data_IF_255808848248
#
_entry.id   IF_255808848248
#
_cell.length_a   1.000
_cell.length_b   1.000
_cell.length_c   1.000
_cell.angle_alpha   90.00
_cell.angle_beta   90.00
_cell.angle_gamma   90.00
#
_symmetry.space_group_name_H-M   'P 1'
#
loop_
_entity.id
_entity.type
_entity.pdbx_description
1 polymer ?
#
# COMPACT_ATOMS: atom_id res chain seq x y z
N UNK A 1 -9.25 20.09 -24.97
CA UNK A 1 -9.12 20.55 -23.48
C UNK A 1 -8.48 21.42 -23.21
N UNK A 2 -8.60 22.56 -22.91
CA UNK A 2 -6.75 23.62 -22.30
C UNK A 2 -6.68 22.76 -21.29
N UNK A 3 -5.26 23.02 -20.94
CA UNK A 3 -4.28 22.39 -19.48
C UNK A 3 -5.24 23.41 -17.93
N UNK A 4 -5.43 24.55 -18.64
CA UNK A 4 -6.01 25.44 -17.51
C UNK A 4 -7.21 24.93 -17.37
N UNK A 5 -8.78 24.39 -18.27
CA UNK A 5 -9.72 23.94 -17.43
C UNK A 5 -9.38 22.86 -16.84
N UNK A 6 -8.59 21.81 -17.00
CA UNK A 6 -8.42 20.87 -15.90
C UNK A 6 -7.65 20.88 -14.79
N UNK A 7 -7.42 22.14 -14.84
CA UNK A 7 -6.78 22.40 -13.17
C UNK A 7 -7.97 23.26 -12.57
N UNK A 8 -8.83 24.24 -13.19
CA UNK A 8 -9.77 24.46 -12.05
C UNK A 8 -10.85 23.13 -11.84
N UNK A 9 -11.16 22.18 -12.64
CA UNK A 9 -11.56 21.00 -12.40
C UNK A 9 -10.96 20.49 -11.71
N UNK A 10 -9.63 19.93 -11.11
CA UNK A 10 -9.36 19.47 -9.81
C UNK A 10 -9.09 20.39 -8.83
N UNK A 11 -8.83 21.79 -8.70
CA UNK A 11 -9.01 22.62 -7.60
C UNK A 11 -10.72 22.35 -6.84
N UNK A 12 -11.61 22.27 -8.33
CA UNK A 12 -13.10 22.48 -7.28
C UNK A 12 -13.50 21.05 -6.61
N UNK A 13 -12.90 19.94 -6.91
CA UNK A 13 -12.57 18.70 -6.27
C UNK A 13 -12.01 18.39 -5.15
N UNK A 14 -10.98 19.30 -5.01
CA UNK A 14 -10.22 19.10 -3.93
C UNK A 14 -11.03 20.12 -2.56
N UNK A 15 -11.92 21.20 -3.27
CA UNK A 15 -12.15 21.76 -2.44
C UNK A 15 -13.70 21.73 -1.84
N UNK A 16 -13.84 20.48 -2.44
CA UNK A 16 -15.26 19.42 -2.28
C UNK A 16 -14.56 18.59 -1.04
N UNK A 17 -13.85 18.19 -1.03
CA UNK A 17 -13.20 16.97 -0.73
C UNK A 17 -12.80 17.65 0.98
N UNK A 18 -12.11 18.90 1.03
CA UNK A 18 -11.63 19.49 2.07
C UNK A 18 -13.16 20.07 2.65
N UNK A 19 -14.45 20.39 1.75
CA UNK A 19 -15.80 20.91 2.31
C UNK A 19 -15.98 19.43 3.32
N UNK A 20 -16.15 18.62 2.63
CA UNK A 20 -16.96 17.44 3.13
C UNK A 20 -16.00 17.31 4.54
N UNK A 21 -14.85 16.64 4.47
CA UNK A 21 -13.92 16.31 5.69
C UNK A 21 -13.96 17.75 6.96
N UNK A 22 -14.59 18.94 6.39
CA UNK A 22 -14.29 19.91 7.58
C UNK A 22 -16.05 19.70 8.38
N UNK A 23 -16.83 18.96 7.77
CA UNK A 23 -18.68 18.87 8.14
C UNK A 23 -18.02 17.41 9.58
N UNK A 24 -17.33 16.74 9.28
CA UNK A 24 -16.62 15.20 10.37
C UNK A 24 -16.69 16.20 11.94
N UNK A 25 -17.16 16.07 12.65
CA UNK A 25 -16.63 16.14 14.06
C UNK A 25 -14.93 15.87 14.56
N UNK A 26 -14.81 14.42 14.01
CA UNK A 26 -13.14 13.99 13.87
C UNK A 26 -13.25 13.05 12.93
N UNK A 27 -11.98 12.57 12.93
CA UNK A 27 -11.68 11.16 11.79
C UNK A 27 -10.46 10.76 12.19
N UNK A 28 -10.61 9.55 11.83
CA UNK A 28 -9.13 8.63 11.83
C UNK A 28 -9.22 8.49 10.29
N UNK A 29 -7.78 8.34 9.76
CA UNK A 29 -7.71 8.09 8.36
C UNK A 29 -6.52 6.77 8.84
N UNK A 30 -7.22 5.54 7.95
CA UNK A 30 -6.24 4.39 7.62
C UNK A 30 -5.30 4.95 6.39
N UNK A 31 -3.64 5.06 7.14
CA UNK A 31 -2.61 5.48 5.94
C UNK A 31 -1.41 4.30 6.10
N UNK A 32 -1.94 4.02 4.95
CA UNK A 32 -1.08 2.95 4.17
C UNK A 32 0.59 2.89 4.03
N UNK A 33 0.69 4.54 3.94
CA UNK A 33 1.89 5.29 3.32
C UNK A 33 1.87 5.19 1.86
N UNK A 34 1.10 5.12 0.76
CA UNK A 34 0.93 5.15 -0.41
C UNK A 34 0.16 6.28 -0.68
N UNK A 35 0.12 6.65 -2.01
CA UNK A 35 -0.13 8.33 -2.36
C UNK A 35 -1.34 8.58 -1.96
N UNK A 36 -2.08 7.80 -2.61
CA UNK A 36 -4.20 8.28 -2.01
C UNK A 36 -3.92 8.43 -0.10
N UNK A 37 -3.84 7.51 -0.06
CA UNK A 37 -3.63 7.34 1.91
C UNK A 37 -3.01 8.77 2.37
N UNK A 38 -1.89 8.84 2.03
CA UNK A 38 -0.91 9.95 2.37
C UNK A 38 -1.58 11.32 2.16
N UNK A 39 -2.42 11.60 0.60
CA UNK A 39 -2.92 12.79 0.35
C UNK A 39 -3.98 12.87 1.31
N UNK A 40 -5.10 11.86 1.56
CA UNK A 40 -5.88 12.02 2.47
C UNK A 40 -5.83 12.30 3.56
N UNK A 41 -4.70 11.92 4.60
CA UNK A 41 -4.17 12.06 6.06
C UNK A 41 -3.69 14.30 5.55
N UNK A 42 -3.17 14.45 4.27
CA UNK A 42 -2.88 15.41 4.05
C UNK A 42 -4.38 16.80 4.27
N UNK A 43 -4.88 16.07 3.58
CA UNK A 43 -5.77 16.76 3.19
C UNK A 43 -6.67 16.77 4.65
N UNK A 44 -6.99 15.65 4.98
CA UNK A 44 -7.83 15.90 6.63
C UNK A 44 -6.85 16.71 7.95
N UNK A 45 -5.97 16.56 8.07
CA UNK A 45 -4.88 17.42 8.62
C UNK A 45 -4.98 18.93 8.17
N UNK A 46 -5.41 19.36 6.72
CA UNK A 46 -5.89 20.43 6.57
C UNK A 46 -7.36 20.97 6.86
N UNK A 47 -8.42 19.81 6.79
CA UNK A 47 -9.52 20.49 6.99
C UNK A 47 -9.89 20.54 8.92
N UNK A 48 -9.28 20.06 9.45
CA UNK A 48 -9.38 19.40 10.60
C UNK A 48 -8.81 20.00 12.22
N UNK A 49 -7.40 19.93 11.33
CA UNK A 49 -5.98 19.81 12.76
C UNK A 49 -6.11 18.61 13.41
N UNK A 50 -5.95 19.37 14.61
CA UNK A 50 -6.04 18.01 15.77
C UNK A 50 -6.88 16.93 15.88
N UNK A 51 -8.01 17.23 14.94
CA UNK A 51 -9.42 16.33 15.16
C UNK A 51 -9.43 14.83 13.88
N UNK A 52 -7.85 15.23 13.58
CA UNK A 52 -7.85 14.20 12.30
C UNK A 52 -6.29 13.25 13.20
N UNK A 53 -6.42 12.20 12.99
CA UNK A 53 -5.57 11.18 13.47
C UNK A 53 -5.43 10.18 12.23
N UNK A 54 -4.24 10.21 12.10
CA UNK A 54 -3.56 9.22 10.84
C UNK A 54 -3.34 8.00 11.69
N UNK A 55 -3.56 6.60 11.04
CA UNK A 55 -3.44 5.08 11.91
C UNK A 55 -2.90 4.15 10.75
N UNK A 56 -1.42 3.86 10.80
CA UNK A 56 -1.06 2.82 10.38
C UNK A 56 -1.12 1.17 11.08
N UNK A 57 -1.52 0.32 10.24
CA UNK A 57 -1.19 -0.82 10.86
C UNK A 57 -0.04 -1.40 10.78
N UNK A 58 0.76 -2.13 11.62
CA UNK A 58 1.81 -3.05 11.92
C UNK A 58 1.25 -4.49 11.91
N UNK A 59 1.86 -4.85 10.47
CA UNK A 59 1.81 -6.48 10.94
C UNK A 59 3.36 -6.94 10.15
N UNK A 60 3.56 -8.11 10.31
CA UNK A 60 4.61 -8.71 9.39
C UNK A 60 4.29 -8.77 7.59
N UNK A 61 3.19 -7.86 7.27
CA UNK A 61 3.08 -7.94 5.83
C UNK A 61 4.02 -6.64 5.92
N UNK A 62 3.52 -5.41 6.63
CA UNK A 62 3.96 -4.53 6.19
C UNK A 62 6.19 -4.35 5.89
N UNK A 63 6.36 -3.71 4.87
CA UNK A 63 7.85 -3.94 5.08
C UNK A 63 8.30 -2.83 5.70
N UNK A 64 9.50 -3.19 6.20
CA UNK A 64 10.71 -1.98 7.68
C UNK A 64 10.24 -0.95 7.05
N UNK A 65 10.68 -0.69 5.84
CA UNK A 65 10.85 0.26 5.30
C UNK A 65 9.70 0.99 4.70
N UNK A 66 8.57 0.89 4.32
CA UNK A 66 7.08 1.60 4.61
C UNK A 66 7.27 2.01 5.65
N UNK A 67 6.87 1.51 6.90
CA UNK A 67 7.17 1.90 8.11
C UNK A 67 7.68 3.31 8.18
N UNK A 68 9.18 2.86 7.54
CA UNK A 68 10.05 3.76 8.03
C UNK A 68 9.51 5.11 7.38
N UNK A 69 9.38 5.07 6.15
CA UNK A 69 8.68 6.25 5.19
C UNK A 69 7.27 6.95 5.78
N UNK A 70 6.16 6.03 6.45
CA UNK A 70 5.25 6.56 7.03
C UNK A 70 5.34 7.81 8.31
N UNK A 71 6.66 7.37 8.82
CA UNK A 71 7.27 8.20 10.13
C UNK A 71 7.75 9.19 9.46
N UNK A 72 8.94 8.99 8.79
CA UNK A 72 9.33 10.28 8.04
C UNK A 72 8.19 11.37 7.65
N UNK A 73 7.31 10.91 6.49
CA UNK A 73 6.21 11.41 5.87
C UNK A 73 5.31 12.45 7.20
N UNK A 74 4.73 11.70 8.15
CA UNK A 74 3.76 12.16 9.29
C UNK A 74 4.95 13.56 10.18
N UNK A 75 5.86 13.19 10.51
CA UNK A 75 6.74 14.03 11.13
C UNK A 75 7.10 15.16 9.84
N UNK A 76 7.44 15.24 8.82
CA UNK A 76 7.60 16.26 8.04
C UNK A 76 6.38 17.08 7.82
N UNK A 77 5.25 16.80 7.80
CA UNK A 77 3.74 17.07 7.49
C UNK A 77 3.34 17.61 8.79
N UNK A 78 3.60 17.42 10.16
CA UNK A 78 3.11 17.47 11.14
C UNK A 78 1.52 16.71 11.27
N UNK A 79 1.05 15.76 10.76
CA UNK A 79 0.38 14.78 10.93
C UNK A 79 -0.16 14.07 12.19
N UNK A 80 -1.17 14.52 12.51
CA UNK A 80 -1.07 13.75 13.94
C UNK A 80 -1.26 12.10 13.54
N UNK A 81 -0.18 10.84 14.19
CA UNK A 81 -0.19 9.30 13.70
C UNK A 81 0.21 8.93 14.88
N UNK A 82 -0.23 7.53 14.62
CA UNK A 82 -0.66 6.37 15.79
C UNK A 82 -0.30 4.98 14.30
N UNK A 83 0.49 4.46 15.43
CA UNK A 83 0.76 2.72 14.84
C UNK A 83 -0.22 1.98 15.98
N UNK A 84 -1.01 1.19 15.23
CA UNK A 84 -1.73 -0.20 15.31
C UNK A 84 -0.86 -1.79 15.56
N UNK A 85 -0.94 -2.44 16.01
CA UNK A 85 -0.79 -4.10 15.67
C UNK A 85 -2.24 -4.43 15.21
N UNK A 86 -1.54 -5.04 14.09
CA UNK A 86 -3.14 -6.05 13.56
C UNK A 86 -2.41 -7.62 13.15
N UNK A 87 -2.81 -8.93 13.88
CA UNK A 87 -2.35 -9.65 13.87
C UNK A 87 -3.12 -10.83 12.93
N UNK A 88 -3.34 -10.30 11.48
CA UNK A 88 -3.89 -11.08 10.51
C UNK A 88 -3.15 -12.46 10.55
N UNK A 89 -1.90 -12.80 10.34
CA UNK A 89 -1.56 -14.40 10.92
C UNK A 89 -2.25 -15.07 11.96
N UNK A 90 -3.10 -14.85 12.57
CA UNK A 90 -3.85 -15.51 13.26
C UNK A 90 -5.28 -16.04 12.43
N UNK A 91 -5.64 -15.22 11.45
CA UNK A 91 -6.67 -15.37 10.67
C UNK A 91 -6.54 -16.87 10.10
N UNK A 92 -6.90 -17.82 9.89
CA UNK A 92 -6.45 -18.88 8.94
C UNK A 92 -7.02 -18.88 7.38
N UNK A 93 -8.18 -18.01 7.44
CA UNK A 93 -8.39 -17.91 6.25
C UNK A 93 -7.51 -16.45 5.15
N UNK A 94 -7.06 -16.24 6.40
CA UNK A 94 -5.65 -15.17 5.36
C UNK A 94 -4.22 -15.79 5.12
N UNK A 95 -4.20 -16.87 6.02
CA UNK A 95 -3.06 -17.34 6.25
C UNK A 95 -3.73 -18.77 5.02
N UNK A 96 -4.26 -19.17 4.49
CA UNK A 96 -4.31 -20.01 3.01
C UNK A 96 -4.33 -19.21 2.00
N UNK A 97 -4.47 -17.80 1.85
CA UNK A 97 -3.51 -16.93 0.81
C UNK A 97 -4.96 -17.19 -0.10
N UNK A 98 -6.20 -17.42 -0.18
CA UNK A 98 -7.24 -17.10 -1.41
C UNK A 98 -6.94 -15.83 -1.83
N UNK A 99 -7.81 -15.94 -3.07
CA UNK A 99 -7.85 -14.47 -3.91
C UNK A 99 -8.94 -13.30 -3.28
N UNK A 100 -9.24 -13.72 -1.47
CA UNK A 100 -9.92 -12.86 -0.69
C UNK A 100 -9.22 -12.58 0.31
N UNK A 101 -8.09 -12.85 0.35
CA UNK A 101 -6.70 -12.77 1.55
C UNK A 101 -7.08 -11.28 2.01
N UNK A 102 -7.18 -10.17 0.91
CA UNK A 102 -7.56 -8.95 0.94
C UNK A 102 -8.54 -8.77 2.09
N UNK A 103 -9.74 -9.15 1.69
CA UNK A 103 -10.59 -8.93 2.60
C UNK A 103 -10.93 -8.66 4.19
N UNK A 104 -9.74 -10.25 4.37
CA UNK A 104 -9.42 -10.80 5.47
C UNK A 104 -8.64 -9.69 6.51
N UNK A 105 -7.82 -9.41 5.31
CA UNK A 105 -6.62 -7.96 5.90
C UNK A 105 -7.22 -7.35 6.17
N UNK A 106 -8.35 -6.50 5.56
CA UNK A 106 -9.33 -5.21 5.13
C UNK A 106 -10.13 -5.51 6.62
N UNK A 107 -10.87 -6.36 7.48
CA UNK A 107 -11.57 -6.85 7.70
C UNK A 107 -11.28 -6.73 9.25
N UNK A 108 -9.80 -6.88 9.77
CA UNK A 108 -8.86 -7.17 10.49
C UNK A 108 -8.64 -5.43 10.86
N UNK A 109 -8.23 -4.91 9.98
CA UNK A 109 -7.72 -3.07 9.82
C UNK A 109 -8.92 -2.66 10.57
N UNK A 110 -10.03 -2.57 10.00
CA UNK A 110 -10.95 -1.83 10.23
C UNK A 110 -11.46 -2.10 11.61
N UNK A 111 -11.92 -3.39 11.90
CA UNK A 111 -12.08 -4.10 13.01
C UNK A 111 -11.68 -2.54 14.03
N UNK A 112 -10.33 -3.38 14.10
CA UNK A 112 -9.06 -2.30 15.25
C UNK A 112 -9.32 -0.75 15.03
N UNK A 113 -9.65 -0.38 14.07
CA UNK A 113 -9.51 0.96 14.01
C UNK A 113 -11.14 1.48 14.59
N UNK A 114 -12.24 1.11 14.66
CA UNK A 114 -13.72 0.98 14.61
C UNK A 114 -13.01 0.82 16.60
N UNK A 115 -12.77 0.06 17.15
CA UNK A 115 -12.33 -0.39 18.50
C UNK A 115 -11.80 1.36 18.95
N UNK A 116 -10.53 1.78 18.08
CA UNK A 116 -9.78 2.69 18.52
C UNK A 116 -10.59 4.33 18.26
N UNK A 117 -11.32 4.24 17.38
CA UNK A 117 -12.06 5.35 17.20
C UNK A 117 -13.41 5.16 18.34
N UNK A 118 -14.26 4.42 18.99
CA UNK A 118 -14.80 4.33 19.92
C UNK A 118 -14.15 4.38 21.05
N UNK A 119 -12.87 3.84 21.80
CA UNK A 119 -12.12 4.58 22.90
C UNK A 119 -11.54 5.50 22.76
N UNK A 120 -11.55 6.27 21.47
CA UNK A 120 -11.38 7.63 21.77
C UNK A 120 -12.29 8.73 21.46
N UNK A 121 -13.64 8.29 21.14
CA UNK A 121 -14.34 9.21 21.13
C UNK A 121 -14.34 9.73 19.39
N UNK A 122 -13.79 9.20 18.09
CA UNK A 122 -13.45 10.03 16.96
C UNK A 122 -14.56 9.43 16.54
N UNK A 123 -15.45 10.08 15.64
CA UNK A 123 -16.49 9.86 14.95
C UNK A 123 -16.96 9.28 13.41
N UNK A 124 -15.45 9.20 12.93
CA UNK A 124 -15.31 8.14 11.69
C UNK A 124 -14.49 7.89 11.16
N UNK A 125 -14.07 6.44 10.38
CA UNK A 125 -13.09 6.41 9.47
C UNK A 125 -13.24 6.12 8.66
N UNK A 126 -12.13 6.66 7.69
CA UNK A 126 -11.68 7.56 6.07
C UNK A 126 -10.46 6.05 6.07
N UNK A 127 -10.65 5.56 4.30
CA UNK A 127 -9.29 5.39 3.78
C UNK A 127 -9.67 5.72 2.64
N UNK A 128 -7.96 5.80 1.84
CA UNK A 128 -7.79 6.34 0.30
C UNK A 128 -8.40 5.60 -0.77
N UNK A 129 -9.56 5.08 -0.92
CA UNK A 129 -10.06 4.51 -2.24
C UNK A 129 -10.18 5.97 -3.14
N UNK A 130 -9.66 5.75 -4.44
CA UNK A 130 -10.37 7.05 -5.96
C UNK A 130 -10.86 6.37 -6.53
N UNK A 131 -11.36 7.07 -7.43
CA UNK A 131 -12.39 6.62 -9.05
C UNK A 131 -11.43 5.51 -9.44
N UNK A 132 -10.48 5.37 -9.37
CA UNK A 132 -10.28 4.22 -10.68
C UNK A 132 -10.52 2.92 -10.30
N UNK A 133 -10.28 3.32 -8.52
CA UNK A 133 -10.32 1.90 -8.02
C UNK A 133 -11.96 1.30 -8.21
N UNK A 134 -12.59 2.18 -8.83
CA UNK A 134 -14.53 1.51 -9.14
C UNK A 134 -14.32 0.73 -10.19
N UNK A 135 -14.76 -0.71 -9.89
CA UNK A 135 -14.74 -1.80 -11.68
C UNK A 135 -13.90 -2.79 -11.55
N UNK A 136 -12.58 -2.73 -9.84
CA UNK A 136 -11.91 -3.56 -10.06
C UNK A 136 -12.63 -4.63 -8.79
N UNK A 137 -12.11 -6.25 -9.19
CA UNK A 137 -12.55 -6.91 -8.36
C UNK A 137 -11.36 -6.43 -6.64
N UNK A 138 -11.89 -6.03 -5.80
CA UNK A 138 -11.06 -5.51 -4.49
C UNK A 138 -11.83 -6.47 -3.53
N UNK A 139 -11.36 -7.33 -2.91
CA UNK A 139 -12.31 -7.93 -1.45
C UNK A 139 -12.20 -6.81 -0.67
N UNK A 140 -11.26 -6.52 -0.31
CA UNK A 140 -10.80 -5.14 0.43
C UNK A 140 -12.03 -3.94 0.64
N UNK A 141 -12.51 -4.19 -0.74
CA UNK A 141 -13.41 -2.42 -0.61
C UNK A 141 -14.92 -2.99 0.01
N UNK A 142 -14.81 -4.43 0.12
CA UNK A 142 -16.48 -5.30 0.91
C UNK A 142 -16.18 -4.86 2.32
N UNK A 143 -15.38 -5.11 2.58
CA UNK A 143 -14.95 -5.15 4.36
C UNK A 143 -14.73 -3.26 4.38
N UNK A 144 -14.78 -2.79 3.54
CA UNK A 144 -15.07 -1.05 4.08
C UNK A 144 -16.39 -0.73 4.15
N UNK A 145 -17.31 -1.36 2.74
CA UNK A 145 -18.32 -1.22 2.88
C UNK A 145 -19.46 -1.42 4.24
N UNK A 146 -19.02 -2.80 4.73
CA UNK A 146 -19.50 -3.72 5.74
C UNK A 146 -19.39 -2.83 7.06
N UNK A 147 -17.97 -2.70 7.44
CA UNK A 147 -17.37 -1.37 8.63
C UNK A 147 -18.22 -0.26 7.96
N UNK A 148 -18.44 0.61 7.10
CA UNK A 148 -19.07 2.05 7.10
C UNK A 148 -18.02 2.98 6.98
N UNK A 149 -16.71 2.62 6.22
CA UNK A 149 -15.49 3.10 6.30
C UNK A 149 -15.74 4.63 5.25
N UNK A 150 -15.66 5.67 5.12
CA UNK A 150 -16.04 6.63 4.42
C UNK A 150 -15.05 6.91 3.36
N UNK A 151 -14.86 7.04 2.19
CA UNK A 151 -14.64 7.10 1.08
C UNK A 151 -14.52 8.74 0.20
N UNK A 152 -13.38 9.46 0.88
CA UNK A 152 -14.13 10.87 0.44
C UNK A 152 -12.90 11.55 -0.77
N UNK A 153 -11.55 10.92 -0.50
CA UNK A 153 -11.67 10.78 -2.56
C UNK A 153 -12.55 10.89 -3.38
N UNK A 154 -12.69 9.38 -3.09
CA UNK A 154 -13.92 8.56 -4.30
C UNK A 154 -15.24 10.10 -4.03
N UNK A 155 -15.89 9.91 -3.13
CA UNK A 155 -17.34 11.04 -2.97
C UNK A 155 -16.56 12.19 -3.87
N UNK A 156 -15.31 12.78 -3.96
CA UNK A 156 -14.77 13.91 -4.10
C UNK A 156 -14.77 13.78 -6.13
N UNK A 157 -14.68 12.79 -6.34
CA UNK A 157 -14.66 11.88 -8.02
C UNK A 157 -13.06 12.18 -7.93
N UNK A 158 -12.38 12.20 -7.33
CA UNK A 158 -10.73 12.08 -7.65
C UNK A 158 -10.62 11.16 -8.37
N UNK A 159 -9.49 11.13 -9.15
CA UNK A 159 -9.07 10.06 -9.91
C UNK A 159 -7.62 9.95 -9.46
N UNK A 160 -6.69 8.81 -9.55
CA UNK A 160 -5.01 8.87 -9.71
C UNK A 160 -4.38 9.66 -9.96
N UNK A 161 -4.63 9.97 -11.28
CA UNK A 161 -3.69 10.90 -11.33
C UNK A 161 -3.96 12.46 -11.03
N UNK A 162 -5.23 12.86 -10.63
CA UNK A 162 -5.56 14.05 -10.12
C UNK A 162 -5.30 14.00 -8.82
N UNK A 163 -5.07 13.12 -7.64
CA UNK A 163 -4.35 13.03 -6.62
C UNK A 163 -3.26 12.80 -6.43
N UNK A 164 -2.26 12.27 -7.47
CA UNK A 164 -1.12 12.78 -7.66
C UNK A 164 -0.04 13.89 -8.06
N UNK A 165 -1.36 14.74 -9.26
CA UNK A 165 -0.97 16.09 -9.05
C UNK A 165 -1.30 16.83 -7.89
N UNK A 166 -2.16 16.72 -7.12
CA UNK A 166 -2.41 17.28 -5.92
C UNK A 166 -1.60 17.48 -4.91
N UNK A 167 -0.92 16.04 -4.70
CA UNK A 167 0.14 15.59 -4.26
C UNK A 167 1.23 16.03 -4.30
N UNK A 168 1.62 16.52 -5.41
CA UNK A 168 2.46 17.16 -5.74
C UNK A 168 2.64 18.65 -5.69
N UNK A 169 1.64 19.57 -6.18
CA UNK A 169 1.17 20.65 -5.36
C UNK A 169 1.25 21.11 -3.89
N UNK A 170 0.91 20.01 -3.41
CA UNK A 170 1.39 20.24 -1.76
C UNK A 170 2.35 19.65 -1.28
N UNK A 171 3.63 19.47 -2.32
CA UNK A 171 5.24 18.89 -1.76
C UNK A 171 4.85 17.78 -1.04
N UNK A 172 4.00 16.42 -1.20
CA UNK A 172 4.12 15.41 -0.88
C UNK A 172 5.07 14.45 -1.26
N UNK A 173 6.21 13.87 -0.92
CA UNK A 173 6.96 13.29 -1.54
C UNK A 173 6.33 11.92 -1.90
N UNK A 174 5.29 11.54 -1.62
CA UNK A 174 4.50 10.36 -2.09
C UNK A 174 3.33 10.64 -3.77
N UNK A 175 3.48 11.83 -3.92
CA UNK A 175 3.19 11.60 -5.42
C UNK A 175 3.67 10.80 -6.89
N UNK A 176 4.31 10.78 -6.46
CA UNK A 176 5.14 9.51 -7.47
C UNK A 176 5.10 8.40 -6.93
N UNK A 177 5.32 7.99 -5.80
CA UNK A 177 5.64 6.87 -5.65
C UNK A 177 4.62 5.57 -6.16
N UNK A 178 5.42 4.69 -6.73
CA UNK A 178 4.86 3.45 -7.05
C UNK A 178 3.82 2.69 -6.04
N UNK A 179 2.33 1.91 -6.65
CA UNK A 179 1.73 1.11 -6.09
C UNK A 179 2.55 0.21 -4.71
N UNK A 180 2.06 0.96 -3.54
CA UNK A 180 2.67 -0.12 -2.40
C UNK A 180 1.96 -0.85 -2.31
N UNK A 181 2.37 -1.89 -2.10
CA UNK A 181 1.91 -4.18 -2.32
C UNK A 181 2.02 -4.32 -0.95
N UNK A 182 1.48 -4.69 0.26
CA UNK A 182 2.05 -5.56 1.30
C UNK A 182 2.86 -6.70 0.65
N UNK A 183 4.17 -7.33 1.38
CA UNK A 183 4.85 -8.67 1.43
C UNK A 183 4.09 -9.52 1.05
N UNK A 184 2.37 -9.90 1.48
CA UNK A 184 1.66 -10.89 1.34
C UNK A 184 1.46 -11.04 -0.21
N UNK A 185 1.50 -9.83 -0.96
CA UNK A 185 1.01 -9.65 -2.27
C UNK A 185 2.12 -10.36 -3.26
N UNK A 186 3.50 -10.92 -2.24
CA UNK A 186 4.45 -11.41 -3.40
C UNK A 186 4.69 -12.91 -2.72
N UNK A 187 3.52 -13.74 -2.24
CA UNK A 187 3.26 -15.62 -1.73
C UNK A 187 2.42 -15.48 -3.08
N UNK A 188 2.22 -16.52 -3.74
CA UNK A 188 1.75 -17.51 -4.78
C UNK A 188 0.48 -17.78 -3.85
N UNK A 189 -0.98 -17.36 -4.90
CA UNK A 189 -2.47 -17.93 -4.35
C UNK A 189 -2.04 -19.56 -4.10
N UNK A 190 -2.63 -19.79 -3.16
CA UNK A 190 -2.47 -21.69 -2.42
C UNK A 190 -1.13 -21.93 -1.78
N UNK A 191 -0.30 -21.23 -1.96
CA UNK A 191 0.60 -20.96 -0.44
C UNK A 191 0.23 -20.20 0.55
N UNK A 192 0.64 -20.60 1.52
CA UNK A 192 0.41 -20.03 3.19
C UNK A 192 0.93 -18.80 3.36
N UNK A 193 1.00 -17.91 3.72
CA UNK A 193 1.93 -16.72 4.48
C UNK A 193 1.82 -17.08 5.51
N UNK A 194 3.23 -16.67 5.86
CA UNK A 194 3.99 -17.02 7.31
C UNK A 194 4.89 -16.15 7.79
N UNK A 195 4.65 -15.65 8.62
CA UNK A 195 5.95 -15.25 9.00
C UNK A 195 7.64 -15.05 8.63
N UNK A 196 7.65 -16.25 8.39
CA UNK A 196 8.90 -16.69 7.51
C UNK A 196 9.12 -16.66 6.05
N UNK A 197 8.11 -17.22 5.25
CA UNK A 197 8.49 -16.42 4.24
C UNK A 197 8.20 -14.96 4.04
N UNK A 198 7.10 -13.86 4.79
CA UNK A 198 7.10 -13.22 4.29
C UNK A 198 8.72 -12.20 4.84
N UNK A 199 9.52 -12.83 5.82
CA UNK A 199 10.72 -11.83 6.12
C UNK A 199 11.80 -13.01 4.71
N UNK A 200 11.78 -13.67 4.07
CA UNK A 200 12.66 -14.21 3.20
C UNK A 200 11.89 -12.92 2.08
N UNK A 201 11.18 -12.67 1.29
CA UNK A 201 10.24 -12.31 0.47
C UNK A 201 11.53 -10.55 0.97
N UNK A 202 11.20 -10.52 2.50
CA UNK A 202 11.72 -8.83 2.57
C UNK A 202 12.75 -8.97 2.41
N UNK A 203 13.89 -9.66 2.83
CA UNK A 203 15.53 -9.84 2.96
C UNK A 203 16.48 -9.84 1.39
N UNK A 204 15.11 -10.78 0.58
CA UNK A 204 15.54 -10.91 -0.56
C UNK A 204 15.05 -9.34 -1.58
N UNK A 205 13.80 -9.06 -1.36
CA UNK A 205 13.76 -7.77 -2.07
C UNK A 205 14.81 -6.25 -1.29
N UNK A 206 15.37 -6.23 -0.05
CA UNK A 206 16.17 -5.87 0.26
C UNK A 206 17.48 -6.05 -0.06
N UNK A 207 18.03 -7.08 -0.19
CA UNK A 207 19.62 -7.46 -0.77
C UNK A 207 19.21 -7.10 -2.33
N UNK A 208 18.57 -7.01 -3.27
CA UNK A 208 18.41 -6.75 -4.47
C UNK A 208 18.22 -4.95 -4.72
N UNK A 209 17.96 -4.68 -3.86
CA UNK A 209 17.39 -3.09 -3.64
C UNK A 209 19.65 -2.17 -3.23
N UNK A 210 19.79 -3.55 -2.69
CA UNK A 210 21.36 -2.91 -1.72
C UNK A 210 22.24 -3.34 -2.87
N UNK A 211 21.90 -4.18 -4.14
CA UNK A 211 22.78 -4.23 -4.85
C UNK A 211 22.47 -3.18 -6.48
N UNK A 212 21.90 -1.96 -5.69
CA UNK A 212 21.36 -0.69 -6.93
C UNK A 212 19.97 -0.99 -7.76
N UNK A 213 19.40 -2.30 -7.87
CA UNK A 213 17.93 -2.11 -8.60
C UNK A 213 16.95 -1.58 -7.90
N UNK A 214 16.53 -0.99 -8.86
CA UNK A 214 15.24 0.06 -8.14
C UNK A 214 13.76 -0.40 -8.34
N UNK A 215 13.02 -1.29 -9.03
CA UNK A 215 11.73 -1.86 -9.36
C UNK A 215 12.01 -3.51 -9.13
N UNK A 216 11.92 -4.24 -8.21
CA UNK A 216 11.99 -5.57 -8.01
C UNK A 216 11.02 -6.03 -7.19
N UNK A 217 10.50 -7.37 -7.64
CA UNK A 217 9.94 -8.29 -6.61
C UNK A 217 10.29 -9.37 -6.66
N UNK A 218 10.63 -10.12 -5.12
CA UNK A 218 10.78 -11.51 -4.52
C UNK A 218 9.90 -12.31 -4.69
N UNK A 219 9.21 -12.67 -6.24
CA UNK A 219 7.72 -13.91 -5.71
C UNK A 219 8.10 -14.89 -5.32
N UNK A 220 7.21 -15.58 -4.15
CA UNK A 220 7.67 -16.62 -3.32
C UNK A 220 6.57 -17.74 -3.92
N UNK A 221 7.21 -19.18 -4.19
CA UNK A 221 6.74 -20.40 -4.97
C UNK A 221 6.96 -21.42 -3.82
N UNK A 222 7.08 -21.38 -2.67
CA UNK A 222 7.31 -22.62 -1.78
C UNK A 222 9.08 -22.37 -1.85
N UNK A 223 9.03 -23.84 -2.10
CA UNK A 223 11.03 -23.64 -2.38
C UNK A 223 11.72 -22.73 -3.88
N UNK A 224 10.70 -22.12 -4.78
CA UNK A 224 11.14 -21.26 -5.82
C UNK A 224 11.18 -20.08 -5.65
N UNK A 225 11.67 -18.84 -5.75
CA UNK A 225 11.76 -17.55 -5.94
C UNK A 225 11.84 -16.99 -7.27
N UNK A 226 10.70 -16.67 -7.64
CA UNK A 226 10.86 -16.29 -9.15
C UNK A 226 11.09 -14.28 -8.70
N UNK A 227 12.02 -13.58 -9.51
CA UNK A 227 12.56 -12.44 -9.21
C UNK A 227 12.12 -11.80 -10.41
N UNK A 228 11.70 -10.72 -10.44
CA UNK A 228 10.93 -10.07 -11.18
C UNK A 228 11.93 -8.41 -10.84
N UNK A 229 12.58 -7.65 -12.06
CA UNK A 229 13.33 -6.66 -11.93
C UNK A 229 12.84 -5.69 -13.43
N UNK A 230 12.88 -4.84 -13.13
CA UNK A 230 12.46 -3.72 -14.05
C UNK A 230 13.35 -3.63 -15.72
N UNK A 231 12.38 -4.07 -16.52
CA UNK A 231 12.60 -4.07 -18.17
C UNK A 231 13.93 -3.78 -18.52
N UNK A 232 14.18 -2.35 -18.20
CA UNK A 232 15.96 -1.30 -18.44
C UNK A 232 17.06 -2.01 -17.69
N UNK A 233 16.09 -2.80 -16.87
CA UNK A 233 17.82 -3.27 -15.60
C UNK A 233 18.03 -4.77 -15.50
N UNK A 234 17.31 -5.18 -16.62
CA UNK A 234 17.90 -6.88 -17.31
C UNK A 234 18.64 -7.45 -17.41
N UNK A 235 18.84 -6.48 -18.54
CA UNK A 235 20.42 -6.64 -19.53
C UNK A 235 21.98 -6.62 -18.28
N UNK A 236 21.57 -6.02 -17.18
CA UNK A 236 22.10 -5.85 -15.96
C UNK A 236 21.87 -7.28 -15.12
N UNK A 237 21.04 -7.44 -14.85
CA UNK A 237 20.37 -8.70 -14.29
C UNK A 237 20.51 -10.12 -14.34
N UNK A 238 21.12 -10.23 -16.04
CA UNK A 238 21.82 -11.46 -16.64
C UNK A 238 22.95 -11.78 -16.53
N UNK A 239 23.64 -10.62 -16.47
CA UNK A 239 25.47 -10.95 -16.11
C UNK A 239 25.67 -11.90 -15.24
N UNK A 240 26.87 -12.34 -15.56
CA UNK A 240 26.88 -14.13 -15.00
C UNK A 240 27.66 -13.60 -13.64
N UNK A 241 27.90 -12.29 -13.14
CA UNK A 241 28.06 -11.56 -11.85
C UNK A 241 26.90 -11.77 -10.76
N UNK A 242 26.02 -10.96 -11.81
CA UNK A 242 24.57 -10.81 -10.86
C UNK A 242 23.62 -12.11 -10.76
N UNK A 243 23.51 -12.77 -11.48
CA UNK A 243 22.73 -14.34 -11.67
C UNK A 243 23.84 -15.07 -10.69
N UNK A 244 25.25 -14.86 -10.40
CA UNK A 244 25.62 -15.59 -9.46
C UNK A 244 24.94 -14.98 -8.17
N UNK A 245 25.04 -13.60 -7.53
CA UNK A 245 25.00 -13.06 -6.57
C UNK A 245 23.68 -13.23 -6.26
N UNK A 246 22.45 -13.61 -7.32
CA UNK A 246 21.42 -13.30 -6.77
C UNK A 246 20.48 -15.11 -6.20
N UNK A 247 21.69 -16.09 -6.80
CA UNK A 247 21.60 -17.27 -6.34
C UNK A 247 22.15 -17.62 -5.18
N UNK A 248 23.39 -17.12 -4.48
CA UNK A 248 23.86 -16.86 -3.28
C UNK A 248 22.75 -16.17 -1.99
N UNK A 249 22.43 -15.09 -2.51
CA UNK A 249 21.46 -14.27 -1.49
C UNK A 249 20.21 -15.19 -1.51
N UNK A 250 19.41 -15.25 -2.29
CA UNK A 250 18.77 -16.58 -2.43
C UNK A 250 18.35 -17.59 -1.90
N UNK A 251 19.41 -18.66 -2.14
CA UNK A 251 20.37 -20.17 -1.31
C UNK A 251 20.35 -19.64 -0.17
N UNK A 252 20.95 -18.26 0.38
CA UNK A 252 21.19 -18.24 2.21
C UNK A 252 19.81 -17.80 2.63
N UNK A 253 18.79 -17.52 1.69
CA UNK A 253 17.35 -17.44 2.33
C UNK A 253 16.43 -18.71 2.33
N UNK A 254 16.52 -19.96 1.95
CA UNK A 254 16.65 -20.95 2.14
C UNK A 254 15.83 -21.31 0.80
N UNK A 255 16.00 -20.66 -0.44
CA UNK A 255 15.32 -21.31 -1.53
C UNK A 255 15.97 -22.20 -2.60
N UNK A 256 15.42 -23.27 -3.02
CA UNK A 256 16.14 -24.29 -3.55
C UNK A 256 16.52 -23.91 -4.83
N UNK A 257 15.06 -23.18 -5.38
CA UNK A 257 15.56 -22.67 -7.14
C UNK A 257 15.17 -21.35 -7.04
N UNK A 258 16.28 -20.95 -7.68
CA UNK A 258 16.19 -18.81 -7.93
C UNK A 258 15.93 -18.75 -9.22
N UNK A 259 14.71 -17.76 -9.58
CA UNK A 259 14.82 -17.73 -11.19
C UNK A 259 14.41 -16.27 -11.55
N UNK A 260 14.76 -16.10 -12.70
CA UNK A 260 14.39 -14.49 -13.26
C UNK A 260 13.12 -14.13 -13.88
N UNK A 261 12.36 -13.76 -13.45
CA UNK A 261 11.13 -13.19 -14.99
C UNK A 261 11.36 -12.35 -15.94
N UNK A 262 11.50 -13.10 -16.95
CA UNK A 262 12.55 -12.54 -18.43
C UNK A 262 11.48 -11.12 -19.11
N UNK A 263 10.25 -11.34 -18.74
CA UNK A 263 9.17 -10.28 -19.04
C UNK A 263 9.85 -9.18 -17.57
N UNK A 264 10.28 -9.15 -16.96
CA UNK A 264 10.57 -8.27 -15.69
C UNK A 264 9.39 -7.93 -14.97
N UNK A 265 9.63 -6.92 -14.53
CA UNK A 265 8.46 -6.36 -13.12
C UNK A 265 7.43 -5.90 -14.43
N UNK A 266 6.06 -6.59 -13.54
CA UNK A 266 4.58 -6.27 -13.82
C UNK A 266 3.76 -5.37 -13.22
N UNK A 267 3.25 -5.22 -12.95
CA UNK A 267 2.10 -4.68 -11.74
C UNK A 267 0.68 -5.33 -11.68
N UNK A 268 1.01 -5.94 -11.04
CA UNK A 268 -0.34 -7.11 -11.09
C UNK A 268 -0.07 -8.57 -12.01
N UNK A 269 1.21 -8.85 -11.66
CA UNK A 269 1.32 -10.16 -12.28
C UNK A 269 1.02 -11.44 -11.42
N UNK A 270 0.82 -11.16 -10.50
CA UNK A 270 -0.34 -12.13 -9.70
C UNK A 270 -1.58 -12.14 -9.51
N UNK A 271 -2.20 -11.16 -10.59
CA UNK A 271 -3.51 -11.45 -10.12
C UNK A 271 -3.97 -12.44 -11.29
N UNK A 272 -4.99 -13.08 -10.69
CA UNK A 272 -5.66 -13.70 -11.88
C UNK A 272 -5.98 -13.45 -12.97
N UNK A 273 -5.88 -14.02 -14.31
CA UNK A 273 -6.14 -13.35 -15.33
C UNK A 273 -7.81 -13.44 -15.18
N UNK A 274 -8.26 -12.69 -14.83
CA UNK A 274 -9.70 -12.49 -15.60
C UNK A 274 -10.10 -13.13 -16.63
#
# INVERSE_FOLDING_TARGET
MTTSAIIETVVAKERRLLAELRKLPSVIVALSGGTDSAYLAWAARQALGERALSVTAVSASLPASERREVESFVRRHGIAHEFIHTEELANPLYVVNSPDRCYHCKDELFTRLDQLARQRGIAAVAYGVNLDDQGDFRPGQQAAREHRVLTPLLDAGLSKAEIRELSRRANLETWDKPAAACLASRIAHGVEVTEENLKQVEQGEAALRALGFRKVRARYHGELVRIEIAADELPRALTPEMTQKFAEIFKGLGFKFVTLDLEGYRQGSFNPSL
#
